data_IF_079365531638
#
_entry.id   IF_079365531638
#
_cell.length_a   1.000
_cell.length_b   1.000
_cell.length_c   1.000
_cell.angle_alpha   90.00
_cell.angle_beta   90.00
_cell.angle_gamma   90.00
#
_symmetry.space_group_name_H-M   'P 1'
#
loop_
_entity.id
_entity.type
_entity.pdbx_description
1 polymer ?
#
# COMPACT_ATOMS: atom_id res chain seq x y z
N UNK A 1 -11.86 -12.31 28.96
CA UNK A 1 -10.46 -11.70 28.07
C UNK A 1 -8.88 -12.30 29.24
N UNK A 2 -8.39 -12.88 28.61
CA UNK A 2 -6.92 -12.98 28.96
C UNK A 2 -5.92 -13.00 28.36
N UNK A 3 -4.63 -12.41 28.78
CA UNK A 3 -3.53 -11.78 28.50
C UNK A 3 -2.37 -12.59 29.17
N UNK A 4 -1.22 -13.26 28.57
CA UNK A 4 -0.10 -13.82 28.70
C UNK A 4 0.77 -12.61 29.48
N UNK A 5 1.93 -13.20 30.58
CA UNK A 5 3.06 -12.49 30.45
C UNK A 5 3.25 -11.32 29.52
N UNK A 6 3.29 -10.05 29.86
CA UNK A 6 3.73 -9.51 28.55
C UNK A 6 4.69 -8.80 28.84
N UNK A 7 5.99 -8.32 28.15
CA UNK A 7 7.01 -7.32 28.33
C UNK A 7 7.14 -6.42 27.30
N UNK A 8 7.10 -5.04 27.64
CA UNK A 8 7.50 -4.28 26.63
C UNK A 8 8.92 -3.52 27.62
N UNK A 9 9.56 -3.14 26.61
CA UNK A 9 11.10 -2.15 27.34
C UNK A 9 11.28 -1.33 26.00
N UNK A 10 11.90 0.37 26.33
CA UNK A 10 12.49 0.88 25.48
C UNK A 10 13.12 2.01 26.48
N UNK A 11 14.00 2.90 25.49
CA UNK A 11 14.96 4.09 26.33
C UNK A 11 14.44 5.16 25.48
N UNK A 12 14.03 5.89 25.67
CA UNK A 12 14.49 8.16 25.38
C UNK A 12 15.71 8.47 25.70
N UNK A 13 16.21 9.50 24.87
CA UNK A 13 16.76 10.13 25.28
C UNK A 13 16.44 11.59 25.04
N UNK A 14 17.27 12.65 25.64
CA UNK A 14 16.83 14.02 25.59
C UNK A 14 17.04 14.91 24.12
N UNK A 15 17.52 13.64 22.84
CA UNK A 15 17.34 14.55 21.28
C UNK A 15 16.20 13.70 20.78
N UNK A 16 15.28 13.10 21.78
CA UNK A 16 14.01 12.35 21.34
C UNK A 16 14.09 11.42 20.77
N UNK A 17 15.39 10.91 20.61
CA UNK A 17 15.53 9.39 20.06
C UNK A 17 15.16 8.50 21.01
N UNK A 18 14.18 7.49 20.48
CA UNK A 18 13.25 6.61 20.94
C UNK A 18 13.80 4.93 20.38
N UNK A 19 13.66 4.00 21.20
CA UNK A 19 13.64 2.76 20.96
C UNK A 19 12.62 1.69 21.84
N UNK A 20 11.63 1.07 21.31
CA UNK A 20 10.96 0.17 21.84
C UNK A 20 10.69 -1.00 21.27
N UNK A 21 10.12 -1.89 22.31
CA UNK A 21 10.57 -3.44 21.68
C UNK A 21 9.30 -3.72 22.57
N UNK A 22 8.25 -4.88 22.17
CA UNK A 22 7.16 -5.34 22.93
C UNK A 22 6.71 -6.57 22.12
N UNK A 23 6.32 -7.48 23.43
CA UNK A 23 5.73 -8.69 22.98
C UNK A 23 5.01 -9.33 24.05
N UNK A 24 3.93 -9.63 23.32
CA UNK A 24 2.58 -10.18 24.13
C UNK A 24 2.41 -11.58 23.48
N UNK A 25 2.48 -12.26 24.25
CA UNK A 25 2.60 -14.01 23.90
C UNK A 25 1.25 -14.30 23.75
N UNK A 26 0.26 -14.24 24.11
CA UNK A 26 -0.89 -14.65 23.74
C UNK A 26 -2.10 -13.40 24.38
N UNK A 27 -3.28 -13.17 23.35
CA UNK A 27 -4.69 -12.37 23.68
C UNK A 27 -5.57 -13.86 23.41
N UNK A 28 -6.43 -13.52 24.64
CA UNK A 28 -8.02 -14.55 24.07
C UNK A 28 -8.82 -13.80 25.06
N UNK A 29 -10.00 -13.67 24.07
CA UNK A 29 -11.17 -13.64 24.70
C UNK A 29 -12.55 -13.82 24.10
N UNK A 30 -12.54 -14.77 24.90
CA UNK A 30 -14.41 -15.65 25.52
C UNK A 30 -15.20 -14.90 25.06
N UNK A 31 -16.19 -15.29 23.89
CA UNK A 31 -17.78 -14.34 23.94
C UNK A 31 -18.79 -15.09 25.12
N UNK A 32 -19.84 -14.76 25.45
CA UNK A 32 -20.79 -15.34 26.00
C UNK A 32 -21.60 -16.14 24.77
N UNK A 33 -21.90 -16.23 24.14
CA UNK A 33 -22.18 -17.15 22.84
C UNK A 33 -21.24 -18.64 22.56
N UNK A 34 -19.87 -18.55 23.05
CA UNK A 34 -19.24 -19.79 23.40
C UNK A 34 -17.81 -19.46 22.04
N UNK A 35 -17.82 -18.65 21.40
CA UNK A 35 -17.11 -18.39 20.46
C UNK A 35 -15.99 -18.10 20.94
N UNK A 36 -14.60 -17.91 20.34
CA UNK A 36 -13.42 -17.55 21.26
C UNK A 36 -12.18 -16.76 19.58
N UNK A 37 -11.90 -15.54 20.53
CA UNK A 37 -10.79 -14.51 19.89
C UNK A 37 -9.50 -14.84 20.05
N UNK A 38 -8.50 -15.56 19.37
CA UNK A 38 -7.52 -15.86 19.81
C UNK A 38 -6.16 -15.26 19.01
N UNK A 39 -5.36 -14.25 19.86
CA UNK A 39 -4.02 -13.76 19.10
C UNK A 39 -2.58 -13.94 19.99
N UNK A 40 -1.71 -14.51 18.92
CA UNK A 40 -0.71 -15.42 19.69
C UNK A 40 0.51 -14.45 18.49
N UNK A 41 1.54 -14.15 19.68
CA UNK A 41 2.88 -14.12 19.23
C UNK A 41 2.84 -12.03 18.89
N UNK A 42 1.74 -11.46 19.38
CA UNK A 42 2.01 -10.23 19.01
C UNK A 42 3.42 -9.26 19.27
N UNK A 43 4.08 -8.92 17.91
CA UNK A 43 5.33 -8.42 18.74
C UNK A 43 5.65 -7.04 17.65
N UNK A 44 6.10 -6.05 18.32
CA UNK A 44 6.44 -4.34 17.83
C UNK A 44 8.07 -3.94 17.98
N UNK A 45 8.09 -3.35 17.56
CA UNK A 45 9.64 -2.46 18.07
C UNK A 45 9.74 -1.71 16.63
N UNK A 46 10.56 -0.69 17.27
CA UNK A 46 11.25 0.54 16.41
C UNK A 46 12.15 1.39 17.12
N UNK A 47 12.76 2.31 16.36
CA UNK A 47 13.83 2.89 16.19
C UNK A 47 13.41 4.30 15.51
N UNK A 48 13.68 4.92 16.36
CA UNK A 48 13.31 6.80 15.38
C UNK A 48 13.38 7.59 16.81
N UNK A 49 12.62 8.77 15.84
CA UNK A 49 12.78 10.09 16.42
C UNK A 49 11.69 11.04 15.97
N UNK A 50 10.35 11.34 16.92
CA UNK A 50 9.10 11.85 16.40
C UNK A 50 9.74 13.58 16.02
N UNK A 51 9.71 13.81 14.87
CA UNK A 51 9.86 15.44 14.81
C UNK A 51 8.57 16.04 13.62
N UNK A 52 8.37 17.63 14.09
CA UNK A 52 7.19 18.24 13.40
C UNK A 52 6.16 17.15 13.15
N UNK A 53 5.85 16.33 14.06
CA UNK A 53 4.60 15.60 14.29
C UNK A 53 4.29 14.54 13.17
N UNK A 54 5.74 14.08 12.71
CA UNK A 54 5.79 12.22 12.00
C UNK A 54 6.82 11.61 12.66
N UNK A 55 6.93 10.41 12.23
CA UNK A 55 8.32 9.54 12.66
C UNK A 55 8.91 9.49 11.83
N UNK A 56 10.74 9.69 12.45
CA UNK A 56 11.78 9.77 11.59
C UNK A 56 12.48 8.56 12.06
N UNK A 57 12.58 7.33 11.39
CA UNK A 57 13.20 6.00 11.67
C UNK A 57 12.47 4.79 11.31
N UNK A 58 12.52 3.73 11.81
CA UNK A 58 11.50 2.48 11.31
C UNK A 58 11.37 1.92 13.05
N UNK A 59 9.68 1.68 12.33
CA UNK A 59 8.84 0.42 12.99
C UNK A 59 8.54 -0.97 12.58
N UNK A 60 7.98 -1.35 13.31
CA UNK A 60 7.56 -2.99 12.81
C UNK A 60 6.54 -3.64 13.63
N UNK A 61 5.30 -3.92 13.29
CA UNK A 61 4.68 -4.54 14.08
C UNK A 61 4.22 -6.24 13.61
N UNK A 62 4.02 -7.32 14.48
CA UNK A 62 3.60 -8.28 13.29
C UNK A 62 3.32 -9.29 14.54
N UNK A 63 2.05 -10.16 14.12
CA UNK A 63 1.10 -11.21 14.87
C UNK A 63 0.95 -12.67 14.01
N UNK A 64 2.02 -13.20 14.89
CA UNK A 64 2.00 -15.06 13.95
C UNK A 64 0.39 -15.50 13.91
N UNK A 65 -0.59 -15.17 14.95
CA UNK A 65 -2.16 -16.02 14.58
C UNK A 65 -2.98 -14.64 15.19
N UNK A 66 -3.64 -14.90 14.52
CA UNK A 66 -5.07 -14.74 14.79
C UNK A 66 -6.11 -15.63 13.91
N UNK A 67 -7.22 -16.00 15.30
CA UNK A 67 -7.76 -16.94 14.83
C UNK A 67 -9.46 -16.78 15.70
N UNK A 68 -10.48 -17.00 14.64
CA UNK A 68 -11.68 -16.69 15.36
C UNK A 68 -12.43 -18.09 15.34
N UNK A 69 -12.97 -18.95 16.67
CA UNK A 69 -13.03 -19.98 16.95
C UNK A 69 -14.79 -20.02 17.38
N UNK A 70 -15.36 -21.12 16.82
CA UNK A 70 -16.80 -20.67 16.83
C UNK A 70 -17.29 -21.89 18.71
N UNK A 71 -17.95 -21.99 18.70
CA UNK A 71 -18.51 -22.77 19.87
C UNK A 71 -17.86 -24.54 19.99
N UNK A 72 -17.56 -24.64 19.45
CA UNK A 72 -16.84 -25.93 19.21
C UNK A 72 -15.38 -26.08 18.96
N UNK A 73 -14.66 -24.80 19.31
CA UNK A 73 -13.75 -24.61 18.59
C UNK A 73 -12.98 -25.31 17.53
N UNK A 74 -13.90 -25.04 16.46
CA UNK A 74 -13.93 -25.09 14.87
C UNK A 74 -13.31 -23.92 14.12
N UNK A 75 -12.31 -23.53 13.69
CA UNK A 75 -11.70 -22.15 13.44
C UNK A 75 -12.95 -21.80 12.09
N UNK A 76 -13.25 -20.45 12.46
CA UNK A 76 -14.53 -19.54 11.05
C UNK A 76 -13.35 -18.56 10.41
N UNK A 77 -12.06 -18.29 10.89
CA UNK A 77 -11.13 -17.44 10.42
C UNK A 77 -9.63 -17.17 10.89
N UNK A 78 -8.74 -17.79 9.86
CA UNK A 78 -7.48 -17.82 10.52
C UNK A 78 -6.24 -16.91 9.32
N UNK A 79 -5.55 -16.18 10.48
CA UNK A 79 -4.67 -15.57 9.55
C UNK A 79 -3.44 -15.94 10.30
N UNK A 80 -2.36 -16.69 9.38
CA UNK A 80 -1.20 -16.94 10.03
C UNK A 80 -0.20 -15.41 9.53
N UNK A 81 0.19 -15.48 10.50
CA UNK A 81 1.42 -14.43 10.80
C UNK A 81 1.05 -13.14 9.51
N UNK A 82 0.60 -11.75 10.46
CA UNK A 82 0.66 -10.47 9.83
C UNK A 82 2.14 -9.80 10.34
N UNK A 83 2.79 -8.70 9.16
CA UNK A 83 3.52 -8.09 9.42
C UNK A 83 3.46 -6.63 8.59
N UNK A 84 3.66 -6.06 9.39
CA UNK A 84 3.74 -4.06 8.90
C UNK A 84 5.04 -3.80 9.16
N UNK A 85 5.60 -2.90 8.19
CA UNK A 85 6.81 -2.33 8.52
C UNK A 85 6.56 -0.95 7.66
N UNK A 86 6.70 0.25 8.70
CA UNK A 86 6.99 1.60 8.39
C UNK A 86 8.64 2.03 8.23
N UNK A 87 8.95 2.38 7.59
CA UNK A 87 10.07 3.37 7.36
C UNK A 87 10.20 4.73 6.56
N UNK A 88 10.49 5.61 7.70
CA UNK A 88 11.16 6.97 7.35
C UNK A 88 12.61 7.47 7.18
N UNK A 89 12.59 8.49 6.38
CA UNK A 89 14.33 8.70 6.67
C UNK A 89 14.11 10.52 5.57
N UNK A 90 15.25 11.64 6.32
CA UNK A 90 15.23 12.62 5.85
C UNK A 90 16.46 12.60 5.13
N UNK A 91 16.67 13.30 3.94
CA UNK A 91 17.42 13.59 3.14
C UNK A 91 17.97 14.82 3.57
N UNK A 92 18.71 15.65 4.55
CA UNK A 92 19.20 16.78 4.84
C UNK A 92 19.83 17.20 3.23
N UNK A 93 20.13 16.85 2.50
CA UNK A 93 21.35 17.84 1.83
C UNK A 93 20.01 17.93 0.82
N UNK A 94 18.98 17.30 0.21
CA UNK A 94 18.12 18.02 -0.40
C UNK A 94 16.60 18.49 -0.32
N UNK A 95 16.83 18.21 1.30
CA UNK A 95 15.67 18.34 2.24
C UNK A 95 14.48 17.91 1.63
N UNK A 96 14.50 16.58 1.36
CA UNK A 96 13.20 15.93 0.86
C UNK A 96 13.41 14.62 1.77
N UNK A 97 12.24 13.61 2.15
CA UNK A 97 11.25 12.63 2.67
C UNK A 97 11.58 11.37 1.83
N UNK A 98 11.77 10.26 2.61
CA UNK A 98 11.32 9.49 1.37
C UNK A 98 10.32 8.24 2.71
N UNK A 99 9.62 7.36 2.63
CA UNK A 99 8.73 6.85 3.23
C UNK A 99 8.36 5.66 2.63
N UNK A 100 8.34 4.38 3.62
CA UNK A 100 7.81 2.80 2.58
C UNK A 100 7.12 2.33 3.85
N UNK A 101 6.15 1.72 3.08
CA UNK A 101 4.83 0.68 4.18
C UNK A 101 4.93 -0.55 3.51
N UNK A 102 5.67 -1.47 4.09
CA UNK A 102 5.64 -3.15 3.60
C UNK A 102 4.74 -3.85 4.69
N UNK A 103 3.37 -4.22 3.93
CA UNK A 103 2.64 -5.37 4.70
C UNK A 103 3.11 -6.39 4.39
N UNK A 104 3.17 -7.57 5.22
CA UNK A 104 3.03 -8.76 4.90
C UNK A 104 2.19 -10.06 5.27
N UNK A 105 1.66 -10.67 4.81
CA UNK A 105 0.94 -11.70 5.54
C UNK A 105 0.70 -13.24 4.82
N UNK A 106 1.30 -14.47 5.45
CA UNK A 106 1.51 -15.75 5.08
C UNK A 106 0.69 -16.62 4.51
N UNK A 107 -0.67 -16.32 5.22
CA UNK A 107 -2.09 -17.02 5.00
C UNK A 107 -2.85 -16.79 5.68
N UNK A 108 -4.43 -16.74 4.74
CA UNK A 108 -5.18 -16.01 5.38
C UNK A 108 -6.25 -17.16 4.70
N UNK A 109 -6.88 -17.70 5.85
CA UNK A 109 -8.00 -19.38 5.72
C UNK A 109 -9.06 -18.23 6.12
N UNK A 110 -10.30 -18.45 4.73
CA UNK A 110 -11.66 -18.35 4.83
C UNK A 110 -12.80 -19.67 5.22
N UNK A 111 -14.00 -19.13 5.79
CA UNK A 111 -14.61 -20.40 5.77
C UNK A 111 -14.97 -20.71 4.09
N UNK A 112 -15.73 -21.99 3.99
CA UNK A 112 -15.28 -22.74 2.98
C UNK A 112 -13.86 -23.41 2.25
N UNK A 113 -12.63 -23.05 3.12
CA UNK A 113 -11.71 -23.56 2.58
C UNK A 113 -10.87 -22.54 1.58
N UNK A 114 -11.30 -21.55 0.53
CA UNK A 114 -10.64 -20.23 0.43
C UNK A 114 -9.48 -19.91 1.01
N UNK A 115 -8.09 -19.55 0.24
CA UNK A 115 -7.32 -19.48 0.98
C UNK A 115 -6.23 -18.15 0.12
N UNK A 116 -5.90 -17.32 0.67
CA UNK A 116 -4.79 -16.12 0.29
C UNK A 116 -3.60 -16.16 0.89
N UNK A 117 -2.84 -16.70 0.32
CA UNK A 117 -1.17 -16.87 0.77
C UNK A 117 0.09 -15.75 0.17
N UNK A 118 1.06 -15.61 0.77
CA UNK A 118 2.13 -15.15 0.39
C UNK A 118 1.88 -13.66 -0.05
N UNK A 119 0.87 -12.62 0.49
CA UNK A 119 0.75 -11.64 0.39
C UNK A 119 1.76 -10.47 1.09
N UNK A 120 2.37 -9.76 -0.09
CA UNK A 120 3.15 -8.46 0.14
C UNK A 120 2.73 -7.51 -0.38
N UNK A 121 2.93 -6.47 0.10
CA UNK A 121 2.91 -5.06 -0.31
C UNK A 121 3.67 -4.23 0.12
N UNK A 122 4.73 -3.85 -0.80
CA UNK A 122 6.17 -2.69 -0.35
C UNK A 122 5.20 -1.35 -1.35
N UNK A 123 5.11 -0.40 -0.50
CA UNK A 123 4.90 0.94 -1.20
C UNK A 123 5.42 1.88 -0.46
N UNK A 124 5.73 2.88 -1.47
CA UNK A 124 6.72 3.32 -1.25
C UNK A 124 6.60 5.51 -2.03
N UNK A 125 6.92 5.80 -1.15
CA UNK A 125 6.97 7.57 -1.36
C UNK A 125 8.05 8.28 -0.99
N UNK A 126 8.87 8.45 -2.28
CA UNK A 126 10.32 9.19 -2.41
C UNK A 126 10.17 10.30 -2.82
N UNK A 127 11.52 11.00 -2.29
CA UNK A 127 11.30 12.22 -2.50
C UNK A 127 10.62 13.27 -2.65
N UNK A 128 10.07 13.46 -1.59
CA UNK A 128 8.50 14.19 -0.66
C UNK A 128 9.55 15.33 -0.30
N UNK A 129 9.09 16.60 -0.38
CA UNK A 129 9.35 17.93 -0.13
C UNK A 129 8.72 17.66 1.20
N UNK A 130 10.08 18.46 2.28
CA UNK A 130 9.98 18.22 3.36
C UNK A 130 8.49 19.12 4.04
N UNK A 131 8.94 20.06 3.58
CA UNK A 131 8.17 21.28 4.18
C UNK A 131 6.58 21.14 3.68
N UNK A 132 6.18 20.81 2.49
CA UNK A 132 4.89 19.98 2.12
C UNK A 132 4.50 19.02 2.81
N UNK A 133 5.30 17.85 2.72
CA UNK A 133 4.35 16.88 3.90
C UNK A 133 4.44 17.27 5.36
N UNK A 134 5.28 18.10 5.85
CA UNK A 134 4.78 18.34 7.35
C UNK A 134 3.80 19.16 7.40
N UNK A 135 3.36 20.11 6.35
CA UNK A 135 1.95 20.54 6.17
C UNK A 135 1.51 19.86 5.97
N UNK A 136 0.78 18.53 5.16
CA UNK A 136 -0.07 18.21 5.15
C UNK A 136 -0.08 16.92 5.98
N UNK A 137 0.64 16.60 6.55
CA UNK A 137 0.81 15.59 8.26
C UNK A 137 -0.16 16.68 8.99
N UNK A 138 0.06 17.63 9.45
CA UNK A 138 -0.18 18.56 10.35
C UNK A 138 -1.51 18.57 10.78
N UNK A 139 -1.94 19.38 9.60
CA UNK A 139 -3.24 19.05 8.68
C UNK A 139 -4.41 17.81 9.16
N UNK A 140 -4.04 16.96 8.39
CA UNK A 140 -4.62 15.82 8.77
C UNK A 140 -4.44 15.41 10.24
N UNK A 141 -4.04 15.75 11.16
CA UNK A 141 -4.57 15.84 12.46
C UNK A 141 -4.67 16.60 12.94
N UNK A 142 -4.86 17.88 12.08
CA UNK A 142 -5.65 18.80 13.12
C UNK A 142 -6.97 18.74 12.99
N UNK A 143 -7.37 18.21 11.32
CA UNK A 143 -8.99 18.55 11.03
C UNK A 143 -9.03 17.22 10.37
N UNK A 144 -9.89 15.97 10.88
CA UNK A 144 -9.70 14.75 10.59
C UNK A 144 -11.07 14.69 9.36
N UNK A 145 -11.73 15.97 9.48
CA UNK A 145 -13.06 16.33 8.70
C UNK A 145 -12.03 17.36 7.80
N UNK A 146 -12.04 17.24 6.45
CA UNK A 146 -11.63 18.38 5.54
C UNK A 146 -12.89 19.20 5.45
N UNK A 147 -12.70 20.56 6.10
CA UNK A 147 -13.44 21.42 5.69
C UNK A 147 -12.96 22.62 4.70
N UNK A 148 -14.09 23.24 3.86
CA UNK A 148 -13.67 24.32 3.40
C UNK A 148 -12.57 25.14 3.10
N UNK A 149 -12.57 25.71 4.64
CA UNK A 149 -11.52 26.75 5.00
C UNK A 149 -10.36 25.73 4.41
N UNK A 150 -9.86 24.28 4.38
CA UNK A 150 -8.70 24.06 4.52
C UNK A 150 -7.87 23.72 3.22
N UNK A 151 -9.00 24.60 1.87
CA UNK A 151 -8.36 24.30 0.83
C UNK A 151 -6.97 25.42 0.55
N UNK A 152 -7.43 26.40 1.47
CA UNK A 152 -6.26 27.70 1.10
C UNK A 152 -5.09 27.09 1.78
N UNK A 153 -4.89 26.55 2.83
CA UNK A 153 -3.69 26.00 3.57
C UNK A 153 -3.42 24.59 2.83
N UNK A 154 -3.88 23.74 1.77
CA UNK A 154 -3.86 22.34 1.49
C UNK A 154 -3.16 23.19 -0.04
N UNK A 155 -3.81 23.86 -0.55
CA UNK A 155 -3.02 24.46 -1.88
C UNK A 155 -1.91 24.65 -2.44
N UNK A 156 -1.27 25.46 -1.40
CA UNK A 156 0.20 25.71 -1.49
C UNK A 156 1.04 24.98 -1.15
N UNK A 157 0.61 23.94 -0.36
CA UNK A 157 1.13 22.76 0.33
C UNK A 157 1.47 21.95 -0.93
N UNK A 158 0.07 21.29 -1.81
CA UNK A 158 -0.15 20.76 -2.67
C UNK A 158 1.33 21.16 -3.82
N UNK A 159 0.72 22.78 -4.32
CA UNK A 159 1.43 23.46 -5.11
C UNK A 159 2.92 23.38 -5.10
N UNK A 160 3.65 23.62 -3.54
CA UNK A 160 5.23 22.85 -4.00
C UNK A 160 5.66 21.37 -3.59
N UNK A 161 4.54 20.62 -3.74
CA UNK A 161 4.98 19.05 -3.28
C UNK A 161 5.04 18.61 -5.09
N UNK A 162 4.01 19.10 -5.83
CA UNK A 162 3.95 18.69 -7.39
C UNK A 162 5.30 19.82 -7.85
N UNK A 163 5.91 20.90 -7.86
CA UNK A 163 6.74 21.63 -8.15
C UNK A 163 7.67 21.52 -7.64
N UNK A 164 8.29 20.74 -6.70
CA UNK A 164 9.49 19.94 -6.15
C UNK A 164 9.62 18.33 -6.70
N UNK A 165 8.43 18.06 -7.06
CA UNK A 165 8.35 16.32 -7.66
C UNK A 165 8.45 15.50 -6.84
N UNK A 166 8.11 14.30 -6.99
CA UNK A 166 7.99 13.25 -6.20
C UNK A 166 8.15 12.05 -6.95
N UNK A 167 7.96 10.62 -6.04
CA UNK A 167 8.03 9.54 -6.75
C UNK A 167 7.07 8.78 -5.86
N UNK A 168 6.26 7.96 -6.37
CA UNK A 168 5.37 6.94 -5.90
C UNK A 168 5.37 5.62 -6.58
N UNK A 169 6.01 4.87 -5.91
CA UNK A 169 6.07 3.65 -6.34
C UNK A 169 5.67 2.22 -5.43
N UNK A 170 4.91 1.33 -6.12
CA UNK A 170 4.74 -0.38 -5.75
C UNK A 170 5.60 -1.10 -6.13
N UNK A 171 7.47 -0.93 -4.79
CA UNK A 171 8.43 -2.28 -5.39
C UNK A 171 8.21 -3.38 -5.29
N UNK A 172 6.73 -4.24 -4.64
CA UNK A 172 6.67 -5.55 -4.90
C UNK A 172 5.09 -5.12 -4.25
N UNK A 173 3.90 -5.96 -5.19
CA UNK A 173 2.84 -6.44 -4.65
C UNK A 173 2.73 -7.84 -5.20
N UNK A 174 2.64 -8.75 -4.05
CA UNK A 174 2.55 -10.35 -5.05
C UNK A 174 1.50 -10.66 -3.65
N UNK A 175 0.66 -11.87 -3.96
CA UNK A 175 -0.05 -12.48 -3.84
C UNK A 175 -0.74 -13.93 -4.14
N UNK A 176 -0.89 -15.23 -3.58
CA UNK A 176 -1.48 -16.35 -4.63
C UNK A 176 -3.10 -16.53 -3.72
N UNK A 177 -3.74 -16.69 -4.84
CA UNK A 177 -4.97 -17.18 -4.56
C UNK A 177 -5.09 -18.62 -4.91
N UNK A 178 -5.24 -19.81 -4.04
CA UNK A 178 -4.75 -21.39 -3.80
C UNK A 178 -3.03 -21.27 -4.51
N UNK A 179 -2.95 -22.11 -5.71
CA UNK A 179 -1.72 -22.04 -6.17
C UNK A 179 -1.44 -21.12 -7.13
N UNK A 180 -2.40 -20.38 -7.93
CA UNK A 180 -2.22 -19.05 -8.79
C UNK A 180 -1.78 -17.69 -8.39
N UNK A 181 -0.83 -17.03 -8.80
CA UNK A 181 0.02 -15.99 -8.48
C UNK A 181 -0.42 -14.65 -9.13
N UNK A 182 0.03 -13.74 -8.35
CA UNK A 182 -0.54 -12.19 -8.93
C UNK A 182 1.01 -12.03 -8.32
N UNK A 183 1.67 -10.59 -9.60
CA UNK A 183 2.89 -10.02 -8.94
C UNK A 183 2.72 -8.34 -9.95
N UNK A 184 3.22 -7.04 -8.86
CA UNK A 184 3.32 -6.48 -9.75
C UNK A 184 4.01 -5.36 -9.09
N UNK A 185 4.81 -4.30 -10.11
CA UNK A 185 5.17 -3.73 -9.66
C UNK A 185 5.65 -2.24 -10.46
N UNK A 186 5.24 -1.21 -9.73
CA UNK A 186 4.80 0.26 -10.29
C UNK A 186 6.02 1.41 -9.98
N UNK A 187 6.21 2.37 -10.46
CA UNK A 187 6.45 3.61 -10.27
C UNK A 187 6.18 4.59 -11.36
N UNK A 188 5.64 5.67 -10.38
CA UNK A 188 5.05 6.78 -10.81
C UNK A 188 5.69 8.06 -10.23
N UNK A 189 6.20 8.95 -11.33
CA UNK A 189 7.26 9.84 -10.73
C UNK A 189 6.45 11.17 -11.23
N UNK A 190 6.31 12.30 -10.65
CA UNK A 190 5.93 13.86 -10.84
C UNK A 190 7.66 14.33 -10.92
N UNK A 191 7.92 14.95 -12.34
CA UNK A 191 9.11 15.43 -12.16
C UNK A 191 9.22 16.93 -11.37
N UNK A 192 10.57 17.36 -11.46
CA UNK A 192 10.36 18.89 -10.86
C UNK A 192 10.06 19.71 -11.73
N UNK A 193 9.56 20.91 -11.23
CA UNK A 193 8.67 21.63 -12.25
C UNK A 193 7.31 21.77 -12.54
N UNK A 194 6.61 20.69 -11.78
CA UNK A 194 5.48 20.72 -12.56
C UNK A 194 4.26 21.42 -11.22
N UNK A 195 4.18 22.72 -11.93
CA UNK A 195 3.71 23.62 -11.49
C UNK A 195 2.39 24.24 -11.94
N UNK A 196 1.66 24.99 -11.41
CA UNK A 196 -0.09 25.53 -11.26
C UNK A 196 -0.80 24.13 -10.72
N UNK A 197 -0.54 23.49 -9.94
CA UNK A 197 -1.37 22.11 -10.11
C UNK A 197 -2.59 22.73 -9.43
N UNK A 198 -2.48 23.49 -8.41
CA UNK A 198 -3.25 23.99 -7.84
C UNK A 198 -4.45 24.60 -8.41
N UNK A 199 -3.88 25.44 -9.77
CA UNK A 199 -4.83 26.40 -10.40
C UNK A 199 -5.59 25.41 -11.29
N UNK A 200 -4.50 24.72 -12.39
CA UNK A 200 -4.70 23.53 -13.16
C UNK A 200 -4.43 22.19 -12.90
N UNK A 201 -5.00 21.29 -12.28
CA UNK A 201 -4.88 19.93 -12.36
C UNK A 201 -4.67 19.02 -13.45
N UNK A 202 -4.97 19.46 -14.59
CA UNK A 202 -4.86 19.21 -15.86
C UNK A 202 -3.28 19.02 -16.27
N UNK A 203 -2.56 19.56 -15.45
CA UNK A 203 -1.46 19.91 -15.90
C UNK A 203 -0.73 18.32 -15.72
N UNK A 204 -1.01 17.37 -14.88
CA UNK A 204 -0.39 16.70 -13.72
C UNK A 204 -0.35 14.89 -14.15
N UNK A 205 -1.54 14.83 -15.02
CA UNK A 205 -1.53 13.49 -15.88
C UNK A 205 -0.44 13.32 -17.14
N UNK A 206 -0.82 14.90 -17.79
CA UNK A 206 0.81 14.63 -19.24
C UNK A 206 2.47 14.29 -18.57
N UNK A 207 2.34 14.86 -17.11
CA UNK A 207 3.70 15.37 -16.43
C UNK A 207 4.51 13.71 -15.98
N UNK A 208 3.63 13.06 -15.62
CA UNK A 208 3.72 11.82 -15.12
C UNK A 208 4.79 10.77 -16.17
N UNK A 209 5.35 10.34 -15.22
CA UNK A 209 6.46 9.11 -15.82
C UNK A 209 7.01 8.12 -14.91
N UNK A 210 7.32 7.21 -15.58
CA UNK A 210 7.99 5.82 -14.74
C UNK A 210 7.43 4.76 -15.78
N UNK A 211 7.17 3.76 -14.94
CA UNK A 211 7.11 2.55 -15.59
C UNK A 211 5.99 1.53 -14.62
N UNK A 212 5.13 0.15 -15.15
CA UNK A 212 4.58 -0.50 -14.41
C UNK A 212 4.50 -2.32 -15.70
N UNK A 213 4.96 -2.59 -14.45
CA UNK A 213 5.56 -4.33 -14.38
C UNK A 213 4.21 -5.20 -14.09
N UNK A 214 3.82 -6.01 -14.52
CA UNK A 214 2.42 -6.99 -13.59
C UNK A 214 3.16 -8.46 -14.52
N UNK A 215 2.37 -9.27 -13.21
CA UNK A 215 2.48 -10.75 -13.78
C UNK A 215 0.81 -11.57 -13.40
N UNK A 216 0.86 -12.22 -14.16
CA UNK A 216 -0.77 -12.76 -13.55
C UNK A 216 -0.43 -14.68 -14.16
N UNK A 217 -0.67 -15.41 -12.75
CA UNK A 217 -0.86 -16.99 -13.62
C UNK A 217 -1.80 -17.00 -14.41
N UNK A 218 -2.09 -17.67 -15.03
CA UNK A 218 -2.85 -18.29 -16.65
C UNK A 218 -4.60 -18.79 -15.37
N UNK A 219 -4.11 -19.67 -14.51
CA UNK A 219 -4.86 -20.43 -14.03
C UNK A 219 -6.17 -18.91 -13.11
N UNK A 220 -5.12 -17.65 -12.73
CA UNK A 220 -5.90 -16.52 -12.10
C UNK A 220 -6.54 -15.95 -13.08
N UNK A 221 -6.38 -15.80 -14.93
CA UNK A 221 -7.38 -15.28 -15.19
C UNK A 221 -8.31 -15.84 -16.28
N UNK A 222 -7.86 -16.94 -16.47
CA UNK A 222 -9.29 -18.10 -16.19
C UNK A 222 -10.45 -18.59 -15.01
N UNK A 223 -9.96 -18.35 -13.78
CA UNK A 223 -10.90 -18.53 -12.83
C UNK A 223 -12.17 -16.87 -12.80
N UNK A 224 -11.89 -16.09 -13.95
CA UNK A 224 -12.55 -15.00 -13.54
C UNK A 224 -12.58 -14.36 -15.25
N UNK A 225 -13.63 -15.31 -15.65
CA UNK A 225 -14.18 -14.69 -17.34
C UNK A 225 -14.23 -13.24 -17.88
N UNK A 226 -14.63 -12.61 -16.66
CA UNK A 226 -13.97 -11.05 -17.59
C UNK A 226 -12.46 -10.73 -18.10
N UNK A 227 -12.14 -11.64 -16.56
CA UNK A 227 -10.45 -10.86 -16.70
C UNK A 227 -9.62 -11.60 -17.76
N UNK A 228 -10.24 -12.86 -17.93
CA UNK A 228 -10.01 -14.08 -19.39
C UNK A 228 -10.36 -12.98 -20.85
N UNK A 229 -11.32 -12.71 -21.27
CA UNK A 229 -11.57 -12.01 -21.96
C UNK A 229 -10.81 -10.63 -22.24
N UNK A 230 -10.29 -10.28 -21.47
CA UNK A 230 -9.70 -8.70 -21.14
C UNK A 230 -8.36 -9.39 -21.73
N UNK A 231 -7.86 -10.24 -21.18
CA UNK A 231 -6.38 -10.23 -21.81
C UNK A 231 -6.44 -10.85 -23.03
N UNK A 232 -7.19 -12.35 -23.21
CA UNK A 232 -6.94 -12.49 -24.77
C UNK A 232 -6.97 -11.12 -25.48
N UNK A 233 -7.79 -9.91 -25.73
CA UNK A 233 -7.41 -9.17 -26.19
C UNK A 233 -6.78 -7.85 -26.16
N UNK A 234 -5.74 -8.07 -25.00
CA UNK A 234 -4.51 -7.90 -25.02
C UNK A 234 -3.55 -8.32 -25.53
N UNK A 235 -3.75 -9.24 -25.61
CA UNK A 235 -2.28 -10.13 -26.10
C UNK A 235 -2.37 -10.42 -27.74
N UNK A 236 -3.83 -10.25 -28.03
CA UNK A 236 -4.01 -9.91 -29.85
C UNK A 236 -3.32 -8.40 -30.08
N UNK A 237 -3.40 -7.60 -28.67
CA UNK A 237 -3.21 -6.41 -29.14
C UNK A 237 -1.40 -6.09 -29.34
N UNK A 238 -0.95 -7.46 -28.81
CA UNK A 238 0.72 -7.46 -28.66
C UNK A 238 0.92 -6.25 -27.23
N UNK A 239 -0.42 -5.83 -26.18
CA UNK A 239 0.07 -5.32 -25.33
C UNK A 239 0.79 -6.26 -23.89
N UNK A 240 0.18 -7.41 -24.03
CA UNK A 240 0.19 -8.26 -22.44
C UNK A 240 1.30 -9.58 -23.90
N UNK A 241 2.23 -10.43 -22.96
CA UNK A 241 3.36 -11.40 -23.38
C UNK A 241 2.78 -12.28 -22.86
N UNK A 242 2.67 -13.81 -23.43
CA UNK A 242 2.18 -14.96 -22.94
C UNK A 242 3.49 -15.22 -22.50
N UNK A 243 4.01 -15.36 -21.14
CA UNK A 243 5.05 -16.12 -20.58
C UNK A 243 4.82 -16.95 -19.82
N UNK A 244 5.92 -17.75 -19.51
CA UNK A 244 5.73 -19.21 -18.59
C UNK A 244 4.56 -19.97 -18.68
N UNK A 245 3.62 -19.97 -17.53
CA UNK A 245 2.37 -20.44 -17.77
C UNK A 245 1.27 -18.97 -17.14
N UNK A 246 1.58 -18.34 -17.40
CA UNK A 246 0.57 -16.80 -17.23
C UNK A 246 0.99 -15.83 -17.94
N UNK A 247 0.96 -14.70 -18.13
CA UNK A 247 0.43 -13.35 -18.57
C UNK A 247 1.56 -11.78 -17.56
N UNK A 248 2.41 -11.75 -18.67
CA UNK A 248 2.92 -10.15 -18.22
C UNK A 248 2.80 -8.91 -19.14
N UNK A 249 2.67 -8.01 -17.99
CA UNK A 249 2.26 -6.86 -18.61
C UNK A 249 3.88 -5.96 -18.34
N UNK A 250 4.05 -5.28 -19.26
CA UNK A 250 5.39 -4.28 -19.15
C UNK A 250 5.01 -2.91 -20.01
N UNK A 251 4.72 -2.23 -19.39
CA UNK A 251 4.78 -0.66 -20.14
C UNK A 251 5.38 0.67 -19.55
N UNK A 252 6.00 1.79 -20.07
CA UNK A 252 6.36 2.82 -19.77
C UNK A 252 5.04 3.66 -19.56
N UNK A 253 5.39 4.62 -18.77
CA UNK A 253 4.13 5.77 -18.31
C UNK A 253 5.12 6.96 -18.91
N UNK A 254 4.43 7.55 -20.22
CA UNK A 254 5.18 8.91 -20.80
C UNK A 254 3.99 9.76 -21.29
N UNK A 255 3.81 10.99 -20.97
CA UNK A 255 2.92 12.36 -21.39
C UNK A 255 1.50 11.71 -20.78
N UNK A 256 1.30 10.97 -19.62
CA UNK A 256 0.09 10.68 -19.39
C UNK A 256 -0.92 9.23 -20.12
N UNK A 257 0.12 8.52 -20.44
CA UNK A 257 -0.29 7.02 -21.82
C UNK A 257 0.73 6.48 -21.16
N UNK A 258 0.51 4.93 -21.11
CA UNK A 258 1.08 3.59 -21.34
C UNK A 258 1.28 3.43 -22.40
N UNK A 259 3.21 3.45 -22.36
CA UNK A 259 3.63 3.55 -23.75
C UNK A 259 4.07 1.86 -23.71
N UNK A 260 3.28 0.73 -24.50
CA UNK A 260 3.90 -0.42 -24.61
C UNK A 260 4.89 -0.61 -25.85
N UNK A 261 5.69 -1.96 -25.48
CA UNK A 261 7.57 -1.96 -26.28
C UNK A 261 6.82 -1.95 -28.04
N UNK A 262 5.76 -2.59 -28.10
CA UNK A 262 5.00 -2.35 -29.91
C UNK A 262 4.85 -0.77 -30.01
N UNK A 263 4.61 0.24 -29.18
CA UNK A 263 4.69 1.50 -29.56
C UNK A 263 2.94 1.70 -29.94
N UNK A 264 2.12 0.91 -28.67
CA UNK A 264 0.78 1.03 -28.63
C UNK A 264 1.08 2.44 -27.40
N UNK A 265 -0.39 2.53 -27.24
CA UNK A 265 -0.63 3.66 -26.53
C UNK A 265 -1.61 3.50 -25.94
N UNK A 266 -1.87 3.59 -24.62
CA UNK A 266 -3.21 4.05 -23.83
C UNK A 266 -3.11 4.90 -22.76
N UNK A 267 -4.25 5.95 -22.51
CA UNK A 267 -4.14 6.88 -21.86
C UNK A 267 -4.64 6.23 -20.26
N UNK A 268 -4.09 6.36 -19.43
CA UNK A 268 -3.81 6.63 -17.90
C UNK A 268 -4.96 6.82 -17.48
N UNK A 269 -5.88 7.85 -17.94
CA UNK A 269 -7.38 8.06 -17.28
C UNK A 269 -8.30 6.54 -17.45
N UNK A 270 -7.91 6.13 -18.75
CA UNK A 270 -8.98 4.65 -19.10
C UNK A 270 -8.76 3.74 -18.14
N UNK A 271 -7.58 3.80 -17.29
CA UNK A 271 -7.84 2.60 -16.09
C UNK A 271 -8.54 2.74 -15.12
N UNK A 272 -8.60 4.33 -14.85
CA UNK A 272 -9.97 4.37 -13.73
C UNK A 272 -11.30 4.35 -14.22
N UNK A 273 -11.29 4.53 -15.58
CA UNK A 273 -13.01 4.47 -16.25
C UNK A 273 -13.90 3.45 -15.26
N UNK A 274 -13.57 1.76 -15.11
CA UNK A 274 -14.23 0.74 -14.34
C UNK A 274 -14.32 1.75 -12.77
N UNK A 275 -13.86 2.29 -12.23
CA UNK A 275 -13.59 2.66 -10.54
C UNK A 275 -14.71 3.85 -10.85
N UNK A 276 -14.62 4.50 -11.73
CA UNK A 276 -15.63 6.08 -11.84
C UNK A 276 -16.67 5.45 -12.13
N UNK A 277 -17.20 4.59 -13.34
CA UNK A 277 -18.56 3.62 -13.69
C UNK A 277 -19.08 2.71 -12.71
N UNK A 278 -18.28 2.23 -12.18
CA UNK A 278 -18.91 1.37 -10.74
C UNK A 278 -19.71 2.23 -9.94
N UNK A 279 -19.16 3.43 -9.18
CA UNK A 279 -20.26 4.51 -8.59
C UNK A 279 -21.68 4.99 -9.38
N UNK A 280 -21.71 4.37 -10.74
CA UNK A 280 -23.36 4.46 -11.08
C UNK A 280 -23.80 3.84 -10.69
N UNK A 281 -24.17 2.34 -10.25
CA UNK A 281 -25.04 1.63 -9.64
C UNK A 281 -25.23 0.62 -8.67
N UNK A 282 -24.61 1.79 -8.18
CA UNK A 282 -24.87 2.57 -6.53
C UNK A 282 -26.21 3.27 -5.80
N UNK A 283 -27.57 3.67 -6.72
CA UNK A 283 -28.02 4.51 -6.26
C UNK A 283 -29.47 3.80 -6.50
#
# INVERSE_FOLDING_TARGET
MSISPSVATGTATVLGQVTFQLNVPSVQLDFENGEQLVINQVSAKGEGKQENGFWLGEQSASMKQFSILDQNHDSLFDIDTIGYTFKSSLNAESDRIDTQHIFDMTQLTYPEGAQLSDLNVDFAMNSLDRSAFEGLVSLYRSNPSLAHADINEIAPLIENLFARGFQVSMNDMHFKIAEEEFKSKWLVEVPEGTENVSRDPSVVLPALQGNMNAYMSQGMALAHPMLAQGVDELVVMDMIKEKDAGYELDANIEGGQLVFENGQQIPLIALFLPLLMGQSMGQ
#
